data_IF_606664755851
#
_entry.id   IF_606664755851
#
_cell.length_a   1.000
_cell.length_b   1.000
_cell.length_c   1.000
_cell.angle_alpha   90.00
_cell.angle_beta   90.00
_cell.angle_gamma   90.00
#
_symmetry.space_group_name_H-M   'P 1'
#
loop_
_entity.id
_entity.type
_entity.pdbx_description
1 polymer ?
#
# COMPACT_ATOMS: atom_id res chain seq x y z
N UNK A 1 -31.77 -6.15 13.90
CA UNK A 1 -30.74 -6.76 14.05
C UNK A 1 -30.67 -7.31 15.84
N UNK A 2 -30.39 -8.77 15.88
CA UNK A 2 -31.40 -9.28 17.53
C UNK A 2 -30.46 -9.75 18.08
N UNK A 3 -30.65 -9.95 19.31
CA UNK A 3 -29.47 -10.48 20.29
C UNK A 3 -28.60 -11.53 19.96
N UNK A 4 -29.45 -11.82 19.12
CA UNK A 4 -28.23 -13.17 18.37
C UNK A 4 -27.02 -12.66 17.78
N UNK A 5 -27.00 -11.80 17.45
CA UNK A 5 -25.70 -10.66 16.59
C UNK A 5 -24.87 -10.47 17.39
N UNK A 6 -25.18 -9.47 18.72
CA UNK A 6 -24.52 -9.40 19.47
C UNK A 6 -23.68 -10.24 20.35
N UNK A 7 -24.13 -11.32 20.50
CA UNK A 7 -23.40 -12.58 21.35
C UNK A 7 -22.82 -13.68 20.52
N UNK A 8 -23.18 -13.65 19.37
CA UNK A 8 -22.25 -14.33 18.09
C UNK A 8 -20.98 -13.54 17.98
N UNK A 9 -20.66 -11.82 18.03
CA UNK A 9 -19.77 -11.04 17.66
C UNK A 9 -19.28 -11.50 18.67
N UNK A 10 -19.55 -11.24 20.03
CA UNK A 10 -18.76 -10.95 21.44
C UNK A 10 -18.00 -12.63 21.58
N UNK A 11 -18.60 -13.38 21.35
CA UNK A 11 -18.38 -15.13 21.47
C UNK A 11 -16.72 -15.26 20.21
N UNK A 12 -17.14 -14.43 19.33
CA UNK A 12 -16.18 -14.30 18.12
C UNK A 12 -15.06 -13.82 18.44
N UNK A 13 -14.88 -12.15 19.12
CA UNK A 13 -13.74 -11.13 20.11
C UNK A 13 -13.42 -12.87 21.04
N UNK A 14 -13.83 -13.50 21.48
CA UNK A 14 -13.39 -14.20 22.55
C UNK A 14 -12.23 -15.50 22.56
N UNK A 15 -12.77 -15.89 20.91
CA UNK A 15 -11.86 -16.95 20.41
C UNK A 15 -10.64 -16.30 19.34
N UNK A 16 -10.77 -14.80 19.38
CA UNK A 16 -9.41 -14.74 18.74
C UNK A 16 -8.42 -14.53 19.41
N UNK A 17 -6.98 -14.76 19.26
CA UNK A 17 -5.57 -13.76 19.76
C UNK A 17 -5.61 -12.71 19.70
N UNK A 18 -4.90 -11.67 20.47
CA UNK A 18 -4.66 -10.53 20.38
C UNK A 18 -3.87 -9.86 19.49
N UNK A 19 -3.60 -11.08 18.62
CA UNK A 19 -3.17 -10.43 17.29
C UNK A 19 -3.99 -10.39 16.20
N UNK A 20 -5.20 -11.42 16.61
CA UNK A 20 -6.08 -12.16 15.28
C UNK A 20 -7.29 -11.05 14.87
N UNK A 21 -7.75 -10.60 13.62
CA UNK A 21 -8.88 -10.20 13.16
C UNK A 21 -9.95 -10.64 12.68
N UNK A 22 -11.64 -10.14 12.92
CA UNK A 22 -12.09 -10.49 12.34
C UNK A 22 -12.89 -9.57 11.27
N UNK A 23 -13.53 -10.34 10.02
CA UNK A 23 -13.84 -9.93 8.56
C UNK A 23 -15.11 -10.45 8.36
N UNK A 24 -15.85 -8.88 8.43
CA UNK A 24 -17.70 -9.09 8.35
C UNK A 24 -18.31 -8.68 7.11
N UNK A 25 -18.32 -9.15 6.21
CA UNK A 25 -19.41 -9.06 5.49
C UNK A 25 -20.65 -8.49 5.35
N UNK A 26 -20.65 -7.64 4.99
CA UNK A 26 -22.20 -6.81 5.15
C UNK A 26 -22.57 -5.37 4.14
N UNK A 27 -23.93 -5.57 4.19
CA UNK A 27 -24.64 -5.10 3.04
C UNK A 27 -24.70 -3.25 3.45
N UNK A 28 -25.08 -2.46 2.47
CA UNK A 28 -25.32 -1.08 2.98
C UNK A 28 -26.11 -0.62 3.80
N UNK A 29 -27.23 -1.38 3.98
CA UNK A 29 -28.38 -1.02 4.99
C UNK A 29 -27.99 -1.81 6.50
N UNK A 30 -26.97 -2.16 6.78
CA UNK A 30 -26.81 -2.16 8.16
C UNK A 30 -25.41 -2.50 8.78
N UNK A 31 -24.44 -1.81 7.73
CA UNK A 31 -23.30 -1.61 7.93
C UNK A 31 -23.39 -0.51 9.30
N UNK A 32 -23.89 0.36 9.07
CA UNK A 32 -23.55 1.55 10.40
C UNK A 32 -24.81 1.10 11.61
N UNK A 33 -25.47 -0.38 11.87
CA UNK A 33 -25.80 -1.15 12.46
C UNK A 33 -24.57 -1.65 13.50
N UNK A 34 -23.41 -2.64 12.10
CA UNK A 34 -23.02 -3.88 12.80
C UNK A 34 -21.65 -2.73 13.56
N UNK A 35 -21.35 -1.58 12.65
CA UNK A 35 -20.01 -0.42 13.43
C UNK A 35 -20.18 -0.12 14.46
N UNK A 36 -21.63 -0.03 15.16
CA UNK A 36 -21.64 0.43 16.60
C UNK A 36 -21.76 -0.53 17.28
N UNK A 37 -21.86 -1.94 16.92
CA UNK A 37 -22.27 -2.97 17.77
C UNK A 37 -20.57 -3.72 17.87
N UNK A 38 -19.99 -3.63 16.74
CA UNK A 38 -18.29 -3.77 16.62
C UNK A 38 -17.80 -2.61 17.58
N UNK A 39 -17.99 -1.51 17.78
CA UNK A 39 -17.22 -0.59 18.12
C UNK A 39 -17.32 -0.66 19.72
N UNK A 40 -18.73 -1.22 20.47
CA UNK A 40 -18.95 -1.81 21.87
C UNK A 40 -18.28 -3.07 22.10
N UNK A 41 -18.33 -3.59 21.40
CA UNK A 41 -17.41 -5.09 21.80
C UNK A 41 -15.99 -4.90 21.64
N UNK A 42 -15.38 -4.55 20.39
CA UNK A 42 -14.13 -4.53 20.11
C UNK A 42 -13.52 -3.00 20.32
N UNK A 43 -13.69 -2.40 20.44
CA UNK A 43 -13.41 -0.52 20.95
C UNK A 43 -13.37 0.04 19.34
N UNK A 44 -13.73 1.11 19.41
CA UNK A 44 -13.28 2.01 18.20
C UNK A 44 -12.07 1.81 17.19
N UNK A 45 -10.84 1.97 18.38
CA UNK A 45 -9.46 2.32 18.30
C UNK A 45 -9.07 0.80 17.50
N UNK A 46 -9.64 -0.20 17.42
CA UNK A 46 -9.72 -1.71 17.11
C UNK A 46 -10.27 -1.80 15.79
N UNK A 47 -10.59 -0.95 15.14
CA UNK A 47 -11.50 -0.85 13.52
C UNK A 47 -10.52 -0.59 13.23
N UNK A 48 -9.87 -1.61 12.02
CA UNK A 48 -9.27 -1.79 11.15
C UNK A 48 -9.09 -0.82 10.18
N UNK A 49 -10.25 -1.57 9.43
CA UNK A 49 -10.91 -0.16 8.19
C UNK A 49 -12.70 -1.21 7.94
N UNK A 50 -13.06 -0.54 6.51
CA UNK A 50 -14.05 -1.10 5.87
C UNK A 50 -13.83 -1.06 4.06
N UNK A 51 -13.81 -2.21 3.71
CA UNK A 51 -12.93 -2.39 2.65
C UNK A 51 -14.71 -2.55 1.96
N UNK A 52 -14.51 -1.56 0.62
CA UNK A 52 -15.85 -2.00 -0.27
C UNK A 52 -15.31 -2.78 -1.54
N UNK A 53 -16.33 -3.44 -1.80
CA UNK A 53 -16.01 -4.87 -2.58
C UNK A 53 -17.31 -4.71 -3.64
N UNK A 54 -16.96 -4.35 -4.61
CA UNK A 54 -17.86 -4.63 -6.23
C UNK A 54 -18.32 -6.40 -5.81
N UNK A 55 -19.31 -6.13 -5.78
CA UNK A 55 -20.16 -7.71 -5.74
C UNK A 55 -21.20 -7.91 -7.07
N UNK A 56 -20.95 -6.65 -7.87
CA UNK A 56 -21.48 -6.99 -9.69
C UNK A 56 -21.43 -5.58 -10.75
N UNK A 57 -20.09 -6.08 -11.61
CA UNK A 57 -20.45 -5.44 -12.53
C UNK A 57 -21.24 -5.07 -13.52
N UNK A 58 -22.03 -3.90 -13.00
CA UNK A 58 -23.03 -3.62 -14.12
C UNK A 58 -24.68 -3.70 -13.57
N UNK A 59 -25.57 -3.10 -13.86
CA UNK A 59 -27.11 -3.13 -13.71
C UNK A 59 -27.76 -1.52 -13.23
N UNK A 60 -28.82 -1.67 -14.11
CA UNK A 60 -29.90 -0.36 -13.95
C UNK A 60 -30.72 -0.30 -12.73
N UNK A 61 -30.36 -1.45 -11.88
CA UNK A 61 -31.93 -1.29 -10.33
C UNK A 61 -31.21 0.09 -9.59
N UNK A 62 -32.23 0.66 -8.98
CA UNK A 62 -32.07 1.96 -8.16
C UNK A 62 -31.95 3.07 -9.05
N UNK A 63 -32.74 3.91 -7.43
CA UNK A 63 -33.08 5.58 -7.63
C UNK A 63 -32.29 6.45 -8.02
N UNK A 64 -31.21 6.01 -7.32
CA UNK A 64 -29.74 6.93 -7.67
C UNK A 64 -28.50 6.72 -7.96
N UNK A 65 -28.28 5.48 -7.72
CA UNK A 65 -27.18 4.66 -7.58
C UNK A 65 -27.62 2.76 -7.67
N UNK A 66 -26.79 2.34 -8.97
CA UNK A 66 -27.05 0.79 -8.53
C UNK A 66 -26.10 0.02 -7.77
N UNK A 67 -26.94 -0.34 -6.96
CA UNK A 67 -26.20 -1.24 -5.38
C UNK A 67 -25.31 -2.65 -6.11
N UNK A 68 -23.94 -2.14 -6.04
CA UNK A 68 -22.81 -2.78 -7.02
C UNK A 68 -22.22 -3.52 -5.97
N UNK A 69 -22.13 -2.54 -4.77
CA UNK A 69 -21.04 -3.01 -3.89
C UNK A 69 -21.33 -2.94 -2.61
N UNK A 70 -20.93 -3.77 -1.78
CA UNK A 70 -20.92 -4.07 -0.39
C UNK A 70 -19.71 -3.99 0.47
N UNK A 71 -19.66 -4.24 1.76
CA UNK A 71 -18.59 -3.38 2.55
C UNK A 71 -18.22 -5.14 2.88
N UNK A 72 -16.80 -4.97 3.80
CA UNK A 72 -16.26 -5.32 4.58
C UNK A 72 -15.81 -4.61 5.41
N UNK A 73 -16.00 -5.06 7.12
CA UNK A 73 -15.74 -4.19 7.89
C UNK A 73 -14.75 -5.12 8.98
N UNK A 74 -13.33 -4.56 9.20
CA UNK A 74 -12.49 -5.49 9.59
C UNK A 74 -12.33 -4.70 11.13
N UNK A 75 -11.64 -5.58 11.97
CA UNK A 75 -11.80 -5.22 13.81
C UNK A 75 -10.78 -6.20 13.83
N UNK A 76 -9.41 -5.67 14.92
CA UNK A 76 -8.94 -6.47 14.87
C UNK A 76 -9.32 -6.62 16.97
N UNK A 77 -8.66 -7.98 17.31
CA UNK A 77 -8.83 -7.93 18.55
C UNK A 77 -7.82 -6.88 19.60
N UNK A 78 -6.71 -6.10 19.23
CA UNK A 78 -5.82 -5.04 19.65
C UNK A 78 -5.08 -4.85 18.81
N UNK A 79 -5.18 -3.67 18.21
CA UNK A 79 -4.58 -2.78 17.29
C UNK A 79 -2.81 -2.81 17.67
N UNK A 80 -2.55 -2.56 19.02
CA UNK A 80 -0.87 -2.89 19.54
C UNK A 80 -0.76 -4.04 19.03
N UNK A 81 -1.29 -5.25 18.97
CA UNK A 81 -0.67 -6.46 19.05
C UNK A 81 -1.13 -7.11 17.35
N UNK A 82 -1.80 -6.59 16.93
CA UNK A 82 -2.27 -6.96 15.13
C UNK A 82 -1.06 -6.36 14.57
N UNK A 83 -0.58 -7.12 13.75
CA UNK A 83 0.12 -7.14 12.66
C UNK A 83 -0.54 -6.51 11.11
N UNK A 84 0.56 -5.70 10.64
CA UNK A 84 -0.59 -4.72 9.69
C UNK A 84 -0.64 -5.43 8.13
N UNK A 85 -1.67 -5.39 7.85
CA UNK A 85 -2.35 -6.44 6.43
C UNK A 85 -0.98 -6.54 5.59
N UNK A 86 -0.68 -7.27 4.79
CA UNK A 86 0.27 -6.90 3.11
C UNK A 86 -0.44 -8.04 2.14
N UNK A 87 -0.51 -7.02 1.04
CA UNK A 87 -0.98 -7.77 -0.14
C UNK A 87 0.25 -7.94 -0.73
N UNK A 88 0.29 -8.82 -2.17
CA UNK A 88 0.71 -9.06 -3.23
C UNK A 88 1.12 -7.81 -4.21
N UNK A 89 1.41 -7.76 -4.48
CA UNK A 89 1.84 -6.59 -5.94
C UNK A 89 1.03 -7.19 -7.20
N UNK A 90 -0.17 -6.86 -7.49
CA UNK A 90 -0.87 -7.29 -8.98
C UNK A 90 0.65 -7.59 -10.17
N UNK A 91 0.12 -8.31 -10.70
CA UNK A 91 1.24 -8.98 -11.93
C UNK A 91 1.06 -7.47 -13.06
N UNK A 92 -0.32 -7.12 -13.54
CA UNK A 92 -0.18 -6.13 -13.83
C UNK A 92 0.17 -4.99 -13.58
N UNK A 93 0.14 -4.43 -12.38
CA UNK A 93 1.23 -3.47 -12.13
C UNK A 93 2.49 -3.39 -12.19
N UNK A 94 3.14 -5.10 -11.95
CA UNK A 94 4.36 -5.22 -12.06
C UNK A 94 4.58 -5.65 -13.44
N UNK A 95 4.00 -5.87 -14.67
CA UNK A 95 4.22 -5.55 -15.85
C UNK A 95 4.29 -4.23 -16.39
N UNK A 96 3.57 -3.53 -15.83
CA UNK A 96 3.45 -2.09 -16.34
C UNK A 96 4.93 -0.75 -16.11
N UNK A 97 4.82 -1.44 -14.71
CA UNK A 97 6.00 -0.49 -13.93
C UNK A 97 7.63 -1.16 -13.99
N UNK A 98 7.61 -2.40 -13.65
CA UNK A 98 8.89 -2.73 -13.11
C UNK A 98 9.09 -3.42 -15.16
N UNK A 99 9.77 -2.32 -15.45
CA UNK A 99 10.36 -2.94 -17.11
C UNK A 99 11.88 -2.30 -17.02
N UNK A 100 12.45 -2.11 -16.23
CA UNK A 100 14.18 -2.37 -16.41
C UNK A 100 15.02 -3.65 -16.11
N UNK A 101 15.70 -4.16 -16.53
CA UNK A 101 16.48 -5.33 -16.16
C UNK A 101 17.88 -4.56 -15.90
N UNK A 102 18.74 -5.22 -14.80
CA UNK A 102 19.89 -4.57 -14.61
C UNK A 102 20.66 -4.82 -15.60
N UNK A 103 21.79 -4.16 -16.15
CA UNK A 103 22.84 -5.48 -16.91
C UNK A 103 24.28 -5.66 -16.45
N UNK A 104 24.51 -4.84 -14.87
CA UNK A 104 26.00 -5.20 -14.46
C UNK A 104 25.72 -4.81 -12.95
N UNK A 105 26.83 -5.80 -12.56
CA UNK A 105 26.65 -5.96 -10.44
C UNK A 105 26.10 -6.86 -10.25
N UNK A 106 25.97 -6.62 -8.85
CA UNK A 106 25.45 -8.06 -8.09
C UNK A 106 23.93 -8.72 -8.26
N UNK A 107 23.45 -7.45 -9.44
CA UNK A 107 21.87 -7.52 -9.73
C UNK A 107 21.26 -7.67 -10.49
N UNK A 108 22.73 -7.96 -11.59
CA UNK A 108 22.00 -8.13 -12.57
C UNK A 108 21.10 -9.88 -13.11
N UNK A 109 20.24 -9.60 -14.21
CA UNK A 109 19.03 -9.98 -14.35
C UNK A 109 17.76 -9.57 -13.91
N UNK A 110 17.70 -8.91 -12.61
CA UNK A 110 17.00 -8.35 -12.08
C UNK A 110 15.97 -7.30 -12.82
N UNK A 111 14.77 -7.14 -12.25
CA UNK A 111 13.64 -6.02 -12.72
C UNK A 111 13.66 -5.19 -11.59
N UNK A 112 13.89 -4.15 -12.11
CA UNK A 112 13.76 -2.61 -11.27
C UNK A 112 12.47 -1.48 -12.40
N UNK A 113 12.09 -1.04 -11.45
CA UNK A 113 11.83 0.64 -11.65
C UNK A 113 12.15 1.74 -11.63
N UNK A 114 12.60 2.87 -12.10
CA UNK A 114 12.81 3.72 -11.70
C UNK A 114 12.16 4.99 -11.03
N UNK A 115 12.38 5.65 -10.14
CA UNK A 115 11.66 7.01 -9.50
C UNK A 115 12.69 7.95 -9.18
N UNK A 116 12.37 9.29 -9.97
CA UNK A 116 13.11 10.42 -9.60
C UNK A 116 13.37 10.76 -8.10
N UNK A 117 14.48 11.03 -7.90
CA UNK A 117 15.02 11.09 -6.42
C UNK A 117 13.94 12.26 -6.07
N UNK A 118 13.83 13.35 -7.01
CA UNK A 118 13.16 14.68 -7.55
C UNK A 118 11.90 14.50 -7.36
N UNK A 119 11.25 15.00 -6.48
CA UNK A 119 9.66 14.86 -7.54
C UNK A 119 8.78 16.67 -7.13
N UNK A 120 8.36 17.05 -8.28
CA UNK A 120 7.80 18.94 -7.85
C UNK A 120 6.56 18.67 -6.79
N UNK A 121 5.89 17.22 -6.73
CA UNK A 121 4.20 17.33 -5.72
C UNK A 121 5.21 17.40 -4.14
N UNK A 122 6.64 17.34 -3.75
CA UNK A 122 7.24 16.89 -2.38
C UNK A 122 6.64 18.38 -1.49
N UNK A 123 6.00 18.65 -0.44
CA UNK A 123 6.25 19.56 0.01
C UNK A 123 7.72 20.02 0.80
N UNK A 124 8.51 20.45 0.57
CA UNK A 124 9.74 20.85 1.51
C UNK A 124 9.31 21.81 2.55
N UNK A 125 8.27 21.66 3.51
CA UNK A 125 8.18 22.68 4.61
C UNK A 125 7.34 21.97 5.38
N UNK A 126 7.19 20.47 5.19
CA UNK A 126 6.85 19.34 6.12
C UNK A 126 8.02 19.18 7.27
N UNK A 127 8.76 20.06 7.38
CA UNK A 127 10.37 19.29 8.55
C UNK A 127 11.19 19.16 8.04
N UNK A 128 11.58 18.72 6.30
CA UNK A 128 12.37 18.67 5.20
C UNK A 128 13.76 19.67 5.38
N UNK A 129 14.25 19.59 6.76
CA UNK A 129 15.34 20.57 7.16
C UNK A 129 16.97 20.03 6.48
N UNK A 130 16.90 18.79 6.02
CA UNK A 130 18.77 18.22 5.28
C UNK A 130 18.11 17.26 4.17
N UNK A 131 17.17 17.84 3.49
CA UNK A 131 16.55 17.44 2.21
C UNK A 131 17.25 17.86 0.93
N UNK A 132 17.65 19.45 1.08
CA UNK A 132 18.10 20.16 -0.05
C UNK A 132 19.34 20.35 0.28
N UNK A 133 20.43 20.09 -0.44
CA UNK A 133 21.76 19.49 -0.92
C UNK A 133 22.37 19.18 -2.39
N UNK A 134 23.77 20.09 -3.14
CA UNK A 134 24.29 19.29 -3.83
C UNK A 134 24.32 18.27 -4.17
N UNK A 135 24.02 17.05 -5.36
CA UNK A 135 24.55 16.40 -5.91
C UNK A 135 25.61 16.46 -6.90
N UNK A 136 26.48 16.04 -6.97
CA UNK A 136 27.42 15.75 -8.18
C UNK A 136 27.21 14.76 -8.93
N UNK A 137 27.45 15.51 -10.36
CA UNK A 137 26.81 14.45 -11.57
C UNK A 137 28.25 13.43 -12.17
N UNK A 138 28.09 12.98 -13.13
CA UNK A 138 29.12 12.18 -13.55
C UNK A 138 30.38 12.97 -14.42
N UNK A 139 29.62 13.87 -14.95
CA UNK A 139 30.51 14.76 -15.16
C UNK A 139 31.07 15.84 -14.55
N UNK A 140 30.85 16.14 -13.37
CA UNK A 140 31.34 16.95 -12.07
C UNK A 140 30.46 18.03 -11.70
N UNK A 141 29.21 18.24 -12.67
CA UNK A 141 28.49 19.15 -12.22
C UNK A 141 27.83 19.21 -10.92
N UNK A 142 27.55 20.00 -10.00
CA UNK A 142 26.61 20.00 -9.01
C UNK A 142 25.28 20.56 -9.65
N UNK A 143 24.48 19.44 -8.48
CA UNK A 143 23.07 19.84 -8.98
C UNK A 143 21.72 19.61 -7.66
N UNK A 144 20.80 20.10 -7.69
CA UNK A 144 20.25 20.82 -6.77
C UNK A 144 19.08 20.70 -7.06
N UNK A 145 17.87 20.46 -6.53
CA UNK A 145 16.37 20.55 -6.89
C UNK A 145 16.32 22.03 -7.00
N UNK A 146 14.63 22.65 -7.94
CA UNK A 146 14.84 23.93 -7.94
C UNK A 146 14.68 24.70 -6.81
N UNK A 147 14.82 25.72 -6.77
CA UNK A 147 15.12 27.05 -5.48
C UNK A 147 15.63 27.95 -5.65
N UNK A 148 15.65 28.91 -4.60
CA UNK A 148 15.93 29.90 -4.76
C UNK A 148 17.25 30.42 -3.46
N UNK A 149 16.78 29.43 -2.65
CA UNK A 149 18.51 29.27 -1.68
C UNK A 149 19.36 28.46 -1.40
N UNK A 150 20.37 28.49 -1.57
CA UNK A 150 21.59 27.59 -2.14
C UNK A 150 22.43 27.51 -1.02
N UNK A 151 23.34 26.56 -0.87
CA UNK A 151 24.57 26.06 0.51
C UNK A 151 25.60 27.32 -0.60
N UNK A 152 26.46 27.63 0.80
CA UNK A 152 27.43 28.69 0.58
C UNK A 152 28.47 27.82 -0.11
N UNK A 153 29.01 26.65 0.39
CA UNK A 153 29.69 25.72 0.08
C UNK A 153 29.36 24.94 -1.32
N UNK A 154 30.52 24.43 -2.33
CA UNK A 154 29.82 24.00 -3.33
C UNK A 154 30.58 22.76 -3.85
N UNK A 155 30.30 21.98 -2.81
CA UNK A 155 30.52 20.73 -2.62
C UNK A 155 29.14 19.66 -2.67
N UNK A 156 29.65 18.42 -3.66
CA UNK A 156 28.89 17.19 -2.87
C UNK A 156 28.15 16.89 -1.57
N UNK A 157 26.97 17.05 -1.44
CA UNK A 157 26.44 17.44 -0.02
C UNK A 157 26.30 18.59 0.70
N UNK A 158 27.06 19.42 0.61
CA UNK A 158 26.91 21.23 0.57
C UNK A 158 25.32 20.81 0.60
N UNK A 159 24.71 21.29 1.90
CA UNK A 159 23.18 21.35 2.33
C UNK A 159 22.77 22.90 3.03
N UNK A 160 21.44 22.57 2.89
CA UNK A 160 21.05 24.11 3.70
C UNK A 160 19.38 23.96 3.26
N UNK A 161 19.10 24.04 4.64
CA UNK A 161 17.02 24.15 4.69
C UNK A 161 16.53 25.01 3.89
N UNK A 162 14.90 24.34 3.35
CA UNK A 162 14.50 24.85 2.42
C UNK A 162 13.88 26.10 3.29
N UNK A 163 13.72 27.59 2.73
CA UNK A 163 13.32 28.52 3.36
C UNK A 163 11.47 28.73 3.08
N UNK A 164 11.73 28.43 2.00
CA UNK A 164 10.29 28.64 0.89
C UNK A 164 9.57 27.74 0.53
N UNK A 165 8.53 27.87 -0.01
CA UNK A 165 8.05 26.49 -0.72
C UNK A 165 8.59 25.89 -1.96
N UNK A 166 8.78 27.37 -2.49
CA UNK A 166 9.91 27.02 -3.79
C UNK A 166 11.38 26.24 -3.43
N UNK A 167 11.67 26.56 -2.58
CA UNK A 167 12.92 25.36 -2.07
C UNK A 167 12.84 23.79 -2.20
N UNK A 168 12.52 23.92 -2.91
CA UNK A 168 12.39 22.22 -3.33
C UNK A 168 13.94 21.39 -3.05
N UNK A 169 13.11 19.91 -2.65
CA UNK A 169 14.00 19.27 -1.92
C UNK A 169 14.09 17.86 -1.99
N UNK A 170 15.44 17.03 -2.09
CA UNK A 170 15.17 15.70 -2.67
C UNK A 170 14.27 14.52 -1.70
N UNK A 171 13.70 13.51 -2.10
CA UNK A 171 13.43 12.48 -1.55
C UNK A 171 13.95 11.85 -0.13
N UNK A 172 14.94 12.12 -0.36
CA UNK A 172 15.84 11.29 0.25
C UNK A 172 17.01 12.33 1.04
N UNK A 173 17.52 12.28 2.29
CA UNK A 173 18.68 12.98 3.03
C UNK A 173 19.79 12.69 2.71
N UNK A 174 21.15 13.24 2.87
CA UNK A 174 22.08 12.97 1.94
C UNK A 174 22.68 12.03 2.48
N UNK A 175 22.53 11.42 3.57
CA UNK A 175 23.30 10.16 4.44
C UNK A 175 22.41 9.15 3.39
N UNK A 176 20.97 9.19 3.25
CA UNK A 176 20.49 7.91 2.75
C UNK A 176 21.03 7.66 1.31
N UNK A 177 21.27 9.10 0.62
CA UNK A 177 21.30 8.83 -0.96
C UNK A 177 22.76 8.01 -0.86
N UNK A 178 23.84 8.29 0.17
CA UNK A 178 25.43 8.09 0.04
C UNK A 178 25.50 6.69 -0.11
N UNK A 179 23.97 5.98 1.18
CA UNK A 179 23.95 4.52 1.43
C UNK A 179 23.55 4.17 0.13
N UNK A 180 22.52 4.63 -0.57
CA UNK A 180 21.99 3.91 -1.93
C UNK A 180 22.89 3.96 -2.79
N UNK A 181 23.60 5.16 -3.18
CA UNK A 181 24.53 5.56 -4.01
C UNK A 181 25.82 3.93 -4.34
N UNK A 182 25.86 3.77 -2.72
CA UNK A 182 27.11 2.61 -2.84
C UNK A 182 26.97 1.82 -3.06
N UNK A 183 25.40 1.18 -3.18
CA UNK A 183 24.61 0.26 -3.42
C UNK A 183 24.44 -0.51 -4.59
N UNK A 184 24.66 0.79 -5.70
CA UNK A 184 24.46 0.65 -6.71
C UNK A 184 23.01 1.02 -7.39
N UNK A 185 21.94 2.07 -6.26
CA UNK A 185 20.34 1.75 -6.83
C UNK A 185 20.52 3.69 -6.89
N UNK A 186 20.97 4.02 -7.28
CA UNK A 186 21.61 5.33 -7.96
C UNK A 186 21.60 5.57 -9.59
N UNK A 187 20.67 6.16 -10.36
CA UNK A 187 21.36 6.12 -11.74
C UNK A 187 20.79 7.77 -12.35
N UNK A 188 22.03 8.08 -13.73
CA UNK A 188 22.17 9.61 -13.28
C UNK A 188 21.55 9.86 -15.17
N UNK A 189 20.30 10.54 -15.66
CA UNK A 189 20.16 10.20 -16.67
C UNK A 189 20.18 11.54 -17.59
N UNK A 190 20.29 11.94 -18.77
CA UNK A 190 20.32 13.36 -19.62
C UNK A 190 19.13 13.42 -20.05
N UNK A 191 18.86 15.01 -19.89
CA UNK A 191 17.33 15.10 -21.06
C UNK A 191 17.29 16.65 -20.76
N UNK A 192 17.09 16.88 -22.20
CA UNK A 192 17.29 18.50 -22.29
C UNK A 192 15.98 19.37 -21.51
N UNK A 193 15.21 18.60 -21.44
CA UNK A 193 13.85 19.20 -20.28
C UNK A 193 14.59 18.76 -18.54
N UNK A 194 15.75 18.93 -18.19
CA UNK A 194 15.75 18.20 -16.84
C UNK A 194 15.58 19.16 -16.11
N UNK A 195 14.86 19.02 -14.73
CA UNK A 195 13.92 19.45 -13.48
C UNK A 195 14.77 19.86 -12.78
N UNK A 196 16.07 19.62 -12.59
CA UNK A 196 17.20 20.09 -11.93
C UNK A 196 17.81 21.58 -12.26
N UNK A 197 17.99 21.80 -11.10
CA UNK A 197 19.26 23.49 -11.37
C UNK A 197 21.13 23.05 -11.06
N UNK A 198 21.73 23.98 -11.84
CA UNK A 198 23.46 23.76 -11.06
C UNK A 198 23.71 24.76 -10.22
N UNK A 199 24.79 24.63 -9.38
CA UNK A 199 25.28 25.40 -8.54
C UNK A 199 25.11 27.07 -8.61
N UNK A 200 24.36 27.19 -10.06
CA UNK A 200 24.91 28.49 -10.18
C UNK A 200 23.08 28.85 -10.83
N UNK A 201 22.30 27.86 -10.29
CA UNK A 201 20.93 28.16 -10.73
C UNK A 201 20.04 27.87 -11.90
N UNK A 202 21.06 27.33 -12.96
CA UNK A 202 20.85 27.59 -14.15
C UNK A 202 20.16 25.87 -14.23
N UNK A 203 19.89 26.04 -15.03
CA UNK A 203 18.86 24.55 -15.72
C UNK A 203 19.86 23.60 -16.07
N UNK A 204 19.47 22.24 -15.01
CA UNK A 204 21.12 21.44 -15.53
C UNK A 204 20.35 20.35 -16.44
N UNK A 205 20.78 19.57 -17.43
CA UNK A 205 20.35 18.34 -18.08
C UNK A 205 20.56 17.04 -17.33
N UNK A 206 20.85 17.06 -16.03
CA UNK A 206 21.07 15.93 -15.20
C UNK A 206 19.73 15.82 -14.65
N UNK A 207 19.14 14.68 -14.76
CA UNK A 207 18.41 13.64 -13.81
C UNK A 207 18.73 12.82 -13.22
N UNK A 208 18.37 12.62 -11.66
CA UNK A 208 18.29 11.97 -10.66
C UNK A 208 17.40 10.48 -10.19
N UNK A 209 17.61 9.50 -10.59
CA UNK A 209 16.51 8.42 -10.57
C UNK A 209 17.22 7.47 -9.39
N UNK A 210 16.03 6.62 -8.71
CA UNK A 210 16.62 5.58 -7.74
C UNK A 210 15.96 4.43 -8.22
N UNK A 211 16.25 3.25 -7.92
CA UNK A 211 16.26 1.95 -8.63
C UNK A 211 15.79 1.60 -7.28
N UNK A 212 14.64 0.90 -7.75
CA UNK A 212 13.29 0.31 -7.17
C UNK A 212 12.71 -1.57 -7.61
N UNK A 213 14.16 -2.00 -6.58
CA UNK A 213 13.71 -3.26 -7.31
C UNK A 213 12.72 -4.46 -7.15
N UNK A 214 12.21 -5.10 -8.14
CA UNK A 214 10.83 -5.85 -8.12
C UNK A 214 11.02 -6.59 -6.49
N UNK A 215 12.49 -7.52 -6.56
CA UNK A 215 12.22 -8.36 -5.50
C UNK A 215 11.70 -8.07 -3.94
N UNK A 216 13.08 -7.12 -3.71
CA UNK A 216 12.47 -6.51 -2.45
C UNK A 216 11.81 -6.14 -2.61
N UNK A 217 10.44 -5.36 -3.18
CA UNK A 217 9.11 -5.31 -3.10
C UNK A 217 8.01 -5.89 -3.03
N UNK A 218 8.86 -6.96 -3.51
CA UNK A 218 7.60 -8.01 -3.48
C UNK A 218 8.16 -9.10 -1.80
N UNK A 219 9.29 -9.17 -1.10
CA UNK A 219 9.39 -9.31 -0.38
C UNK A 219 8.84 -8.73 0.71
N UNK A 220 9.04 -7.07 0.48
CA UNK A 220 8.43 -6.28 1.87
C UNK A 220 6.65 -6.15 1.36
N UNK A 221 6.09 -6.81 0.16
CA UNK A 221 4.54 -6.64 0.67
C UNK A 221 3.92 -5.09 -0.18
N UNK A 222 2.72 -4.87 0.10
CA UNK A 222 2.24 -3.60 -0.01
C UNK A 222 1.04 -3.83 0.78
N UNK A 223 0.86 -2.74 1.59
CA UNK A 223 -0.47 -2.42 2.17
C UNK A 223 -1.70 -3.11 1.36
N UNK A 224 -2.31 -3.42 1.84
CA UNK A 224 -3.70 -3.87 0.72
C UNK A 224 -4.97 -2.81 0.57
N UNK A 225 -5.54 -2.49 -0.16
CA UNK A 225 -6.28 -1.30 -0.40
C UNK A 225 -7.57 -1.50 -0.28
N UNK A 226 -8.45 -0.38 -0.18
CA UNK A 226 -9.90 -0.27 1.01
C UNK A 226 -10.72 -0.33 -0.44
N UNK A 227 -10.39 -1.03 -1.34
CA UNK A 227 -11.55 -0.79 -2.33
C UNK A 227 -11.22 -2.56 -3.23
N UNK A 228 -11.92 -3.10 -3.49
CA UNK A 228 -11.83 -4.57 -4.55
C UNK A 228 -13.24 -4.65 -5.51
N UNK A 229 -12.41 -4.96 -6.71
CA UNK A 229 -13.39 -4.99 -7.94
C UNK A 229 -13.01 -6.27 -8.63
N UNK A 230 -12.14 -7.25 -8.00
CA UNK A 230 -11.64 -8.98 -8.97
C UNK A 230 -12.86 -10.05 -8.64
N UNK A 231 -13.33 -9.69 -7.36
CA UNK A 231 -13.99 -11.20 -6.69
C UNK A 231 -15.41 -10.94 -6.89
N UNK A 232 -16.46 -11.39 -7.98
CA UNK A 232 -17.26 -11.30 -8.17
C UNK A 232 -18.33 -11.96 -7.38
N UNK A 233 -20.02 -11.84 -7.27
CA UNK A 233 -20.81 -12.85 -6.87
C UNK A 233 -21.04 -14.12 -8.33
N UNK A 234 -20.40 -13.83 -9.54
CA UNK A 234 -20.68 -14.05 -10.82
C UNK A 234 -19.85 -15.75 -10.83
N UNK A 235 -18.33 -15.09 -10.10
CA UNK A 235 -17.66 -16.59 -9.25
C UNK A 235 -17.57 -17.43 -8.29
N UNK A 236 -18.23 -17.22 -7.43
CA UNK A 236 -19.17 -18.04 -6.79
C UNK A 236 -20.32 -18.92 -7.32
N UNK A 237 -20.64 -18.20 -7.79
CA UNK A 237 -22.21 -18.89 -8.89
C UNK A 237 -21.85 -19.80 -9.75
N UNK A 238 -20.38 -19.78 -10.01
CA UNK A 238 -20.00 -20.53 -11.15
C UNK A 238 -19.24 -21.53 -10.46
N UNK A 239 -18.42 -21.30 -9.25
CA UNK A 239 -17.91 -22.58 -8.46
C UNK A 239 -18.92 -23.56 -7.96
N UNK A 240 -20.07 -23.24 -7.11
CA UNK A 240 -21.23 -24.10 -6.83
C UNK A 240 -21.78 -25.14 -8.06
N UNK A 241 -21.75 -24.01 -9.53
CA UNK A 241 -22.23 -24.62 -10.30
C UNK A 241 -22.16 -26.28 -10.80
N UNK A 242 -20.75 -26.17 -10.89
CA UNK A 242 -19.23 -26.63 -11.37
C UNK A 242 -19.37 -27.52 -10.07
N UNK A 243 -19.37 -27.82 -8.64
CA UNK A 243 -20.02 -28.41 -7.74
C UNK A 243 -20.74 -29.32 -7.21
N UNK A 244 -21.79 -28.90 -8.11
CA UNK A 244 -23.51 -29.39 -8.19
C UNK A 244 -23.58 -29.16 -6.39
N UNK A 245 -23.88 -28.06 -5.93
CA UNK A 245 -23.92 -27.58 -4.69
C UNK A 245 -25.19 -26.73 -4.98
N UNK A 246 -26.45 -26.83 -4.25
CA UNK A 246 -27.79 -26.38 -4.09
C UNK A 246 -27.89 -24.96 -3.51
N UNK A 247 -26.85 -23.63 -3.85
CA UNK A 247 -27.13 -22.90 -2.69
C UNK A 247 -26.43 -21.35 -3.35
N UNK A 248 -27.16 -20.37 -3.20
CA UNK A 248 -27.52 -18.97 -3.69
C UNK A 248 -26.74 -18.37 -3.49
N UNK A 249 -26.23 -17.98 -2.57
CA UNK A 249 -25.78 -17.03 -1.45
C UNK A 249 -24.20 -16.94 -1.67
N UNK A 250 -23.18 -18.05 -2.22
CA UNK A 250 -21.85 -17.85 -1.45
C UNK A 250 -21.45 -16.74 -1.94
N UNK A 251 -19.71 -16.48 -0.90
CA UNK A 251 -18.85 -15.42 -1.37
C UNK A 251 -18.16 -16.10 -2.19
N UNK A 252 -17.34 -15.59 -3.44
CA UNK A 252 -16.31 -16.49 -3.89
C UNK A 252 -14.96 -17.08 -3.90
N UNK A 253 -14.87 -17.71 -3.05
CA UNK A 253 -13.57 -18.82 -2.57
C UNK A 253 -12.37 -17.95 -2.87
N UNK A 254 -12.25 -17.32 -3.39
CA UNK A 254 -10.88 -16.28 -4.07
C UNK A 254 -11.13 -15.52 -3.04
N UNK A 255 -11.91 -14.53 -2.91
CA UNK A 255 -12.15 -13.85 -2.20
C UNK A 255 -11.55 -14.32 -0.58
N UNK A 256 -12.20 -15.56 -0.42
CA UNK A 256 -11.96 -16.00 0.99
C UNK A 256 -10.52 -16.19 0.91
N UNK A 257 -9.37 -16.89 0.36
CA UNK A 257 -8.61 -16.91 0.30
C UNK A 257 -7.53 -15.62 0.13
N UNK A 258 -7.79 -14.70 -0.78
CA UNK A 258 -7.18 -13.40 -0.42
C UNK A 258 -7.56 -12.64 0.85
N UNK A 259 -8.31 -12.40 1.79
CA UNK A 259 -8.66 -11.66 2.96
C UNK A 259 -7.49 -12.67 3.85
N UNK A 260 -8.01 -14.25 3.86
CA UNK A 260 -6.93 -14.91 4.22
C UNK A 260 -5.14 -14.63 4.45
N UNK A 261 -4.80 -14.53 2.98
CA UNK A 261 -3.51 -14.04 2.54
C UNK A 261 -3.12 -12.97 2.69
N UNK A 262 -4.32 -11.76 3.23
CA UNK A 262 -3.66 -10.32 3.19
C UNK A 262 -3.40 -10.24 5.02
N UNK A 263 -4.12 -11.41 5.66
CA UNK A 263 -3.73 -11.32 6.97
C UNK A 263 -2.27 -11.39 7.43
N UNK A 264 -1.65 -12.54 6.89
CA UNK A 264 -0.36 -13.50 6.65
C UNK A 264 -0.62 -14.52 7.27
N UNK A 265 -2.03 -15.43 7.34
CA UNK A 265 -1.71 -16.37 7.76
C UNK A 265 -1.12 -17.57 7.64
N UNK A 266 0.34 -17.83 7.77
CA UNK A 266 0.90 -18.89 7.78
C UNK A 266 0.69 -20.29 8.59
N UNK A 267 1.63 -21.21 8.40
CA UNK A 267 1.28 -22.85 9.00
C UNK A 267 0.82 -22.53 10.40
N UNK A 268 -0.07 -23.84 10.79
CA UNK A 268 -0.67 -23.62 12.16
C UNK A 268 -2.06 -22.93 12.72
N UNK A 269 -1.61 -21.95 12.24
CA UNK A 269 -3.24 -20.51 12.23
C UNK A 269 -4.58 -21.54 11.63
N UNK A 270 -5.79 -20.91 12.84
CA UNK A 270 -6.83 -21.46 13.00
C UNK A 270 -7.60 -20.40 12.24
N UNK A 271 -8.28 -20.53 10.69
CA UNK A 271 -9.33 -19.91 10.10
C UNK A 271 -10.74 -20.23 10.70
N UNK A 272 -11.70 -19.80 11.35
CA UNK A 272 -12.97 -19.94 11.56
C UNK A 272 -13.98 -19.08 10.75
N UNK A 273 -14.53 -19.86 10.12
CA UNK A 273 -15.80 -19.33 9.39
C UNK A 273 -17.38 -19.52 10.05
N UNK A 274 -17.90 -18.57 10.73
CA UNK A 274 -19.16 -18.48 11.20
C UNK A 274 -19.92 -18.03 10.16
N UNK A 275 -21.41 -18.24 9.65
CA UNK A 275 -22.47 -17.76 8.62
C UNK A 275 -21.89 -16.31 8.39
N UNK A 276 -21.50 -15.75 7.19
CA UNK A 276 -21.39 -14.16 6.81
C UNK A 276 -20.38 -13.39 7.39
N UNK A 277 -19.29 -14.31 8.28
CA UNK A 277 -18.38 -13.77 9.06
C UNK A 277 -17.00 -14.63 8.93
N UNK A 278 -15.64 -13.83 8.54
CA UNK A 278 -14.76 -14.29 8.90
C UNK A 278 -13.33 -13.97 9.56
N UNK A 279 -13.43 -15.23 10.59
CA UNK A 279 -12.82 -14.76 11.57
C UNK A 279 -11.36 -15.73 11.65
N UNK A 280 -10.50 -14.72 11.77
CA UNK A 280 -8.53 -15.35 11.80
C UNK A 280 -8.20 -14.96 12.95
N UNK A 281 -7.68 -16.75 13.61
CA UNK A 281 -7.05 -16.57 14.53
C UNK A 281 -5.58 -17.18 14.44
N UNK A 282 -4.41 -16.17 14.63
CA UNK A 282 -3.19 -16.51 14.84
C UNK A 282 -2.32 -16.75 15.38
N UNK A 283 -2.39 -17.96 15.66
CA UNK A 283 -1.57 -18.58 17.19
C UNK A 283 0.19 -18.41 16.69
N UNK A 284 0.80 -17.29 17.39
CA UNK A 284 1.92 -17.11 18.03
C UNK A 284 2.38 -17.80 19.35
N UNK A 285 3.31 -18.88 18.88
CA UNK A 285 4.00 -19.51 20.08
C UNK A 285 5.34 -18.23 20.48
#
# INVERSE_FOLDING_TARGET
MDEHDLSTTFLAKNLLMESGAIFISIGQTEISNLIQICNEIFGEENRAGIVTRVMKSGGNKGKYFSPNTEYIVIYTKSTFFAQGFKDELSENLIKKVYNQIETIGEKTGQKYRTMGLYQSSLDPMRGCTNQRYFIETPDGSLVIPQGDNFPEDKYEGAQISPKTERDKVWRWTFATYLKEKGKGNVEFKKSKNGVLINSDGKPSEWNIYTKIWLKDRQEEGRIPVDFIDKFENRHSAKELQELGIPFDFAKPSELMAHLVKIMGVYHNEIVLIFCWVCIFCSWDN
#
